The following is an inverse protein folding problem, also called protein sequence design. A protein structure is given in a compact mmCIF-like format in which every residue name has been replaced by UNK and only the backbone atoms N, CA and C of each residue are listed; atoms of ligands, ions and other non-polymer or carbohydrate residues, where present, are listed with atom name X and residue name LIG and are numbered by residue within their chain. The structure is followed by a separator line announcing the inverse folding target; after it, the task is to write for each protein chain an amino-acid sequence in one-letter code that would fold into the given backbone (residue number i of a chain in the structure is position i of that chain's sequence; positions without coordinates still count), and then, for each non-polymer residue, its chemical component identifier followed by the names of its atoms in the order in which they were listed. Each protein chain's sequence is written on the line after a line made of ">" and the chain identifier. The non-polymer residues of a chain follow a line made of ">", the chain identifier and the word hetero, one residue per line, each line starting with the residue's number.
data_IF_811214206239
#
_entry.id   IF_811214206239
#
_cell.length_a   1.000
_cell.length_b   1.000
_cell.length_c   1.000
_cell.angle_alpha   90.00
_cell.angle_beta   90.00
_cell.angle_gamma   90.00
#
_symmetry.space_group_name_H-M   'P 1'
#
loop_
_entity.id
_entity.type
_entity.pdbx_description
1 polymer ?
#
# COMPACT_ATOMS: atom_id res chain seq x y z
N UNK A 1 -20.76 -10.69 -9.16
CA UNK A 1 -20.44 -10.53 -7.59
C UNK A 1 -19.11 -9.41 -8.57
N UNK A 2 -18.76 -8.31 -7.87
CA UNK A 2 -17.48 -7.72 -8.10
C UNK A 2 -16.60 -7.58 -7.10
N UNK A 3 -15.30 -7.92 -7.79
CA UNK A 3 -13.75 -8.26 -7.09
C UNK A 3 -12.71 -7.31 -7.54
N UNK A 4 -12.48 -6.35 -6.57
CA UNK A 4 -10.88 -5.66 -6.50
C UNK A 4 -10.13 -6.21 -6.34
N UNK A 5 -8.98 -5.52 -6.46
CA UNK A 5 -7.30 -5.56 -5.88
C UNK A 5 -6.68 -4.45 -4.94
N UNK A 6 -6.42 -4.43 -4.04
CA UNK A 6 -5.82 -3.59 -3.10
C UNK A 6 -4.41 -4.26 -3.10
N UNK A 7 -3.55 -2.70 -2.97
CA UNK A 7 -2.15 -3.25 -3.22
C UNK A 7 -1.24 -1.95 -2.45
N UNK A 8 -0.37 -1.98 -2.00
CA UNK A 8 0.60 -0.36 -1.64
C UNK A 8 1.60 -0.45 -3.00
N UNK A 9 1.44 0.79 -3.82
CA UNK A 9 2.43 1.02 -4.58
C UNK A 9 3.96 1.44 -4.46
N UNK A 10 4.65 0.50 -4.16
CA UNK A 10 6.14 0.98 -3.68
C UNK A 10 6.74 1.01 -5.27
N UNK A 11 8.34 1.17 -4.52
CA UNK A 11 9.39 0.96 -5.46
C UNK A 11 9.74 -0.19 -5.17
N UNK A 12 9.47 -1.32 -4.80
CA UNK A 12 9.37 -3.00 -4.59
C UNK A 12 8.42 -3.55 -5.32
N UNK A 13 6.83 -2.83 -5.71
CA UNK A 13 6.01 -3.48 -5.88
C UNK A 13 6.43 -3.51 -7.74
N UNK A 14 5.03 -4.39 -8.35
CA UNK A 14 4.89 -4.25 -9.46
C UNK A 14 4.52 -2.48 -9.75
N UNK A 15 4.76 -2.08 -11.24
CA UNK A 15 4.18 -0.91 -11.46
C UNK A 15 2.66 -0.27 -11.46
N UNK A 16 1.99 0.19 -10.73
CA UNK A 16 0.65 0.50 -10.91
C UNK A 16 -0.34 0.49 -12.53
N UNK A 17 1.03 0.83 -13.12
CA UNK A 17 0.16 1.33 -14.74
C UNK A 17 0.55 -0.46 -14.90
N UNK A 18 1.35 -0.77 -15.09
CA UNK A 18 1.32 -2.90 -15.48
C UNK A 18 0.41 -2.85 -14.28
N UNK A 19 0.16 -3.17 -13.29
CA UNK A 19 -1.01 -3.88 -12.60
C UNK A 19 -2.71 -3.33 -13.57
N UNK A 20 -2.31 -1.65 -13.39
CA UNK A 20 -3.73 -1.80 -13.56
C UNK A 20 -4.54 -2.20 -15.10
N UNK A 21 -3.67 -2.68 -16.28
CA UNK A 21 -3.52 -3.46 -16.92
C UNK A 21 -3.96 -4.61 -17.17
N UNK A 22 -2.80 -4.89 -15.71
CA UNK A 22 -3.30 -6.58 -15.55
C UNK A 22 -4.16 -7.07 -14.95
N UNK A 23 -4.86 -6.13 -14.38
CA UNK A 23 -6.68 -5.84 -13.42
C UNK A 23 -7.67 -6.24 -14.83
N UNK A 24 -7.75 -5.60 -15.43
CA UNK A 24 -8.62 -5.24 -16.58
C UNK A 24 -8.58 -6.38 -17.13
N UNK A 25 -7.50 -6.95 -17.48
CA UNK A 25 -7.64 -8.21 -18.39
C UNK A 25 -7.64 -9.10 -17.92
N UNK A 26 -7.93 -9.26 -16.80
CA UNK A 26 -8.12 -10.15 -16.20
C UNK A 26 -9.85 -10.02 -15.37
N UNK A 27 -10.14 -9.39 -15.73
CA UNK A 27 -11.90 -9.25 -15.07
C UNK A 27 -12.34 -8.31 -13.52
N UNK A 28 -11.19 -7.78 -13.25
CA UNK A 28 -11.14 -7.23 -11.96
C UNK A 28 -11.75 -5.97 -12.05
N UNK A 29 -12.61 -5.36 -11.26
CA UNK A 29 -13.31 -4.38 -11.30
C UNK A 29 -12.82 -3.30 -10.91
N UNK A 30 -12.01 -3.29 -9.79
CA UNK A 30 -11.31 -2.34 -9.53
C UNK A 30 -10.00 -2.62 -8.78
N UNK A 31 -9.12 -1.21 -8.89
CA UNK A 31 -7.62 -1.38 -8.11
C UNK A 31 -7.89 0.13 -7.38
N UNK A 32 -7.40 -0.36 -6.02
CA UNK A 32 -7.24 0.69 -4.97
C UNK A 32 -6.16 1.07 -4.31
N UNK A 33 -5.52 1.84 -4.28
CA UNK A 33 -4.35 2.06 -3.31
C UNK A 33 -4.55 3.05 -2.60
N UNK A 34 -3.84 2.52 -1.31
CA UNK A 34 -3.91 3.23 0.30
C UNK A 34 -3.01 4.65 -0.14
N UNK A 35 -3.33 5.78 0.19
CA UNK A 35 -2.70 6.90 0.65
C UNK A 35 -2.12 7.55 1.99
N UNK A 36 -1.02 7.87 2.53
CA UNK A 36 -0.61 8.20 3.88
C UNK A 36 0.15 9.28 4.09
N UNK A 37 -0.63 10.46 3.55
CA UNK A 37 -0.26 11.83 3.30
C UNK A 37 0.37 12.32 4.79
N UNK A 38 -0.16 11.80 5.64
CA UNK A 38 0.69 12.46 7.37
C UNK A 38 1.20 11.00 7.82
N UNK A 39 2.22 10.61 7.86
CA UNK A 39 2.99 9.41 9.02
C UNK A 39 3.93 10.95 9.89
N UNK A 40 3.82 10.30 11.09
CA UNK A 40 4.86 10.82 12.19
C UNK A 40 6.49 10.15 11.38
N UNK A 41 7.19 11.40 11.91
CA UNK A 41 8.44 10.56 11.74
C UNK A 41 8.92 10.03 12.92
N UNK A 42 8.49 10.73 14.17
CA UNK A 42 8.87 10.14 15.37
C UNK A 42 8.52 8.73 15.73
N UNK A 43 9.21 8.00 15.98
CA UNK A 43 9.00 6.47 16.60
C UNK A 43 8.83 6.25 18.18
N UNK A 44 8.31 7.59 18.63
CA UNK A 44 8.02 7.46 20.52
C UNK A 44 6.85 6.42 20.83
N UNK A 45 5.99 6.61 20.11
CA UNK A 45 4.58 5.60 20.09
C UNK A 45 4.90 4.53 18.90
N UNK A 46 4.99 3.05 19.56
CA UNK A 46 4.86 1.94 18.52
C UNK A 46 4.39 2.22 17.63
N UNK A 47 4.26 1.27 16.62
CA UNK A 47 3.52 1.34 15.10
C UNK A 47 1.98 0.37 15.95
N UNK A 48 1.13 0.83 15.48
CA UNK A 48 -0.58 0.77 15.88
C UNK A 48 -0.45 0.42 17.40
N UNK A 49 0.18 1.63 18.05
CA UNK A 49 0.26 1.40 19.78
C UNK A 49 0.48 -0.55 20.38
N UNK A 50 1.12 -1.48 19.19
CA UNK A 50 1.25 -2.71 20.08
C UNK A 50 2.92 -2.79 19.62
N UNK A 51 3.76 -2.76 20.95
CA UNK A 51 4.93 -2.95 20.51
C UNK A 51 5.50 -4.57 20.00
N UNK A 52 5.09 -5.16 20.15
CA UNK A 52 5.16 -6.58 19.54
C UNK A 52 5.12 -6.50 17.85
N UNK A 53 4.53 -5.69 17.45
CA UNK A 53 4.78 -5.92 16.19
C UNK A 53 5.64 -5.53 15.18
N UNK A 54 6.62 -4.38 15.97
CA UNK A 54 7.68 -4.30 15.60
C UNK A 54 7.67 -2.41 15.00
N UNK A 55 8.73 -2.43 14.18
CA UNK A 55 9.01 -1.13 13.56
C UNK A 55 7.49 -0.65 12.41
N UNK A 56 7.56 0.55 12.09
CA UNK A 56 6.18 1.02 10.87
C UNK A 56 6.90 0.41 9.72
N UNK A 57 6.27 -0.45 9.25
CA UNK A 57 6.65 -1.27 8.06
C UNK A 57 7.61 -0.55 6.93
N UNK A 58 7.68 -0.51 5.63
CA UNK A 58 8.68 0.22 5.15
C UNK A 58 8.01 0.85 4.31
N UNK A 59 6.95 0.32 3.57
CA UNK A 59 5.48 0.78 1.98
C UNK A 59 4.76 1.66 2.89
N UNK A 60 4.86 1.63 4.15
CA UNK A 60 4.13 3.42 4.68
C UNK A 60 5.18 5.07 4.01
N UNK A 61 6.54 4.41 3.75
CA UNK A 61 7.05 5.59 3.20
C UNK A 61 7.41 5.58 2.23
N UNK A 62 7.54 4.33 1.57
CA UNK A 62 7.71 4.01 0.12
C UNK A 62 7.00 3.86 -0.98
N UNK A 63 5.97 4.30 -0.71
CA UNK A 63 4.77 4.92 -1.36
C UNK A 63 5.00 5.57 -2.53
N UNK A 64 4.11 5.57 -4.25
CA UNK A 64 4.66 6.13 -5.15
C UNK A 64 3.25 7.57 -4.65
N UNK A 65 4.32 8.92 -3.72
CA UNK A 65 3.54 10.47 -4.06
C UNK A 65 4.16 11.49 -5.02
#
# INVERSE_FOLDING_TARGET
>A
MEIGILMFPTDKSIQPVELAQACEERGFESLWFPEHSHIPTSRETPWNSNPELGPLPEEYWRAHD
#
